data_IF_973532525834
#
_entry.id   IF_973532525834
#
_cell.length_a   1.000
_cell.length_b   1.000
_cell.length_c   1.000
_cell.angle_alpha   90.00
_cell.angle_beta   90.00
_cell.angle_gamma   90.00
#
_symmetry.space_group_name_H-M   'P 1'
#
loop_
_entity.id
_entity.type
_entity.pdbx_description
1 polymer ?
#
# COMPACT_ATOMS: atom_id res chain seq x y z
N UNK A 1 -12.21 -18.24 2.30
CA UNK A 1 -12.40 -19.60 2.50
C UNK A 1 -12.74 -20.66 0.94
N UNK A 2 -13.64 -20.23 0.23
CA UNK A 2 -13.54 -21.30 -0.73
C UNK A 2 -12.46 -21.34 -1.74
N UNK A 3 -12.11 -19.93 -2.02
CA UNK A 3 -10.87 -19.64 -3.13
C UNK A 3 -9.51 -21.09 -2.37
N UNK A 4 -9.59 -21.23 -0.74
CA UNK A 4 -8.08 -21.61 -0.62
C UNK A 4 -8.31 -22.87 -0.45
N UNK A 5 -9.19 -23.48 -0.74
CA UNK A 5 -9.80 -24.86 -0.67
C UNK A 5 -9.92 -25.73 -2.20
N UNK A 6 -9.66 -24.72 -3.15
CA UNK A 6 -10.32 -25.12 -4.57
C UNK A 6 -9.17 -25.67 -5.26
N UNK A 7 -9.02 -26.99 -5.79
CA UNK A 7 -7.48 -27.38 -6.45
C UNK A 7 -7.32 -26.18 -7.60
N UNK A 8 -5.96 -26.60 -7.93
CA UNK A 8 -5.69 -25.54 -9.23
C UNK A 8 -6.38 -26.17 -10.18
N UNK A 9 -6.25 -27.10 -11.02
CA UNK A 9 -6.83 -27.17 -12.14
C UNK A 9 -8.17 -27.02 -12.49
N UNK A 10 -9.19 -26.77 -10.91
CA UNK A 10 -10.56 -26.53 -10.50
C UNK A 10 -10.10 -24.31 -10.57
N UNK A 11 -9.25 -24.03 -10.16
CA UNK A 11 -9.10 -22.82 -10.12
C UNK A 11 -8.76 -22.32 -12.02
N UNK A 12 -7.72 -23.18 -12.36
CA UNK A 12 -7.29 -22.16 -14.09
C UNK A 12 -8.80 -22.78 -14.63
N UNK A 13 -9.31 -23.40 -14.70
CA UNK A 13 -10.77 -23.83 -15.76
C UNK A 13 -11.76 -23.15 -15.08
N UNK A 14 -12.14 -22.63 -13.81
CA UNK A 14 -13.34 -22.07 -13.25
C UNK A 14 -13.26 -21.19 -13.61
N UNK A 15 -11.93 -20.37 -12.65
CA UNK A 15 -11.72 -19.12 -12.43
C UNK A 15 -11.39 -17.93 -13.69
N UNK A 16 -10.03 -19.01 -14.22
CA UNK A 16 -9.07 -18.18 -15.58
C UNK A 16 -10.09 -18.05 -16.74
N UNK A 17 -10.29 -19.54 -17.20
CA UNK A 17 -11.03 -19.80 -18.03
C UNK A 17 -12.77 -19.12 -18.13
N UNK A 18 -13.39 -20.01 -17.41
CA UNK A 18 -14.82 -19.91 -17.58
C UNK A 18 -14.97 -18.45 -16.96
N UNK A 19 -14.75 -17.89 -16.31
CA UNK A 19 -15.26 -16.53 -15.31
C UNK A 19 -14.48 -15.71 -16.26
N UNK A 20 -13.08 -15.30 -15.98
CA UNK A 20 -12.12 -14.38 -16.41
C UNK A 20 -11.79 -14.32 -18.23
N UNK A 21 -12.34 -15.48 -18.98
CA UNK A 21 -11.69 -15.74 -20.30
C UNK A 21 -10.85 -15.25 -20.31
N UNK A 22 -9.13 -15.74 -19.29
CA UNK A 22 -7.83 -15.06 -19.69
C UNK A 22 -7.58 -15.41 -20.95
N UNK A 23 -7.04 -14.46 -22.00
CA UNK A 23 -5.71 -14.39 -22.72
C UNK A 23 -4.54 -14.88 -22.56
N UNK A 24 -4.63 -13.70 -21.08
CA UNK A 24 -2.75 -13.96 -20.64
C UNK A 24 -2.84 -13.67 -19.01
N UNK A 25 -1.88 -14.76 -18.91
CA UNK A 25 -1.69 -15.01 -17.68
C UNK A 25 -0.54 -14.58 -16.96
N UNK A 26 0.08 -13.62 -16.38
CA UNK A 26 1.35 -13.04 -15.80
C UNK A 26 1.31 -13.16 -14.15
N UNK A 27 2.48 -13.85 -14.09
CA UNK A 27 2.80 -14.27 -12.66
C UNK A 27 4.34 -13.72 -12.18
N UNK A 28 4.93 -14.12 -11.26
CA UNK A 28 6.12 -14.17 -10.75
C UNK A 28 6.69 -15.81 -10.62
N UNK A 29 8.11 -15.78 -10.81
CA UNK A 29 8.49 -16.97 -10.56
C UNK A 29 8.39 -17.88 -9.07
N UNK A 30 8.11 -17.35 -8.57
CA UNK A 30 7.86 -18.15 -7.38
C UNK A 30 5.79 -17.91 -7.02
N UNK A 31 5.73 -17.71 -8.02
CA UNK A 31 3.83 -17.80 -7.88
C UNK A 31 3.44 -19.40 -7.34
N UNK A 32 2.51 -19.76 -6.44
CA UNK A 32 2.09 -20.64 -6.09
C UNK A 32 0.22 -20.06 -6.09
N UNK A 33 -0.59 -21.01 -6.70
CA UNK A 33 -2.18 -21.29 -6.49
C UNK A 33 -2.62 -22.70 -5.84
N UNK A 34 -3.68 -22.23 -5.76
CA UNK A 34 -5.24 -23.68 -5.48
C UNK A 34 -4.41 -24.18 -4.14
N UNK A 35 -5.35 -25.28 -3.64
CA UNK A 35 -4.92 -25.67 -2.71
C UNK A 35 -3.85 -26.58 -1.95
N UNK A 36 -3.68 -25.90 -0.78
CA UNK A 36 -1.75 -26.15 -0.40
C UNK A 36 -0.93 -25.76 -1.11
N UNK A 37 -0.94 -24.75 -1.66
CA UNK A 37 -0.41 -24.31 -2.71
C UNK A 37 0.11 -25.09 -3.70
N UNK A 38 -0.45 -25.50 -4.51
CA UNK A 38 -0.13 -27.02 -4.93
C UNK A 38 0.35 -26.44 -6.33
N UNK A 39 -0.33 -25.82 -7.44
CA UNK A 39 -0.35 -25.39 -8.52
C UNK A 39 0.68 -23.91 -8.45
N UNK A 40 1.87 -24.16 -9.91
CA UNK A 40 3.07 -22.85 -10.01
C UNK A 40 3.46 -22.79 -10.77
N UNK A 41 3.79 -22.00 -11.54
CA UNK A 41 4.21 -21.38 -12.92
C UNK A 41 4.30 -22.38 -13.97
N UNK A 42 4.78 -22.90 -13.98
CA UNK A 42 4.91 -24.13 -14.50
C UNK A 42 3.44 -25.00 -15.37
N UNK A 43 2.34 -25.63 -14.23
CA UNK A 43 1.16 -25.83 -14.53
C UNK A 43 0.39 -24.99 -15.25
N UNK A 44 0.55 -23.30 -15.17
CA UNK A 44 0.01 -22.17 -16.02
C UNK A 44 0.86 -22.52 -16.95
N UNK A 45 1.93 -22.79 -17.85
CA UNK A 45 2.39 -22.90 -19.15
C UNK A 45 1.75 -23.90 -19.42
N UNK A 46 1.51 -25.01 -19.00
CA UNK A 46 0.94 -26.61 -19.70
C UNK A 46 -0.48 -26.51 -20.01
N UNK A 47 -1.08 -25.61 -18.51
CA UNK A 47 -3.02 -25.55 -19.03
C UNK A 47 -2.98 -24.72 -19.93
N UNK A 48 -1.87 -23.09 -20.38
CA UNK A 48 -2.16 -22.85 -21.28
C UNK A 48 -1.87 -23.09 -22.84
N UNK A 49 -1.12 -23.91 -23.31
CA UNK A 49 -0.83 -24.70 -24.12
C UNK A 49 -2.54 -25.44 -24.84
N UNK A 50 -3.00 -26.40 -23.69
CA UNK A 50 -4.24 -27.03 -23.92
C UNK A 50 -5.04 -26.06 -23.84
N UNK A 51 -6.03 -25.15 -22.97
CA UNK A 51 -6.63 -24.44 -22.93
C UNK A 51 -6.63 -23.36 -23.74
N UNK A 52 -5.83 -22.67 -23.89
CA UNK A 52 -5.90 -21.74 -25.32
C UNK A 52 -5.58 -19.87 -24.65
N UNK A 53 -4.55 -20.13 -23.72
CA UNK A 53 -3.89 -19.04 -23.04
C UNK A 53 -2.68 -19.11 -23.03
N UNK A 54 -1.72 -17.58 -23.01
CA UNK A 54 -0.28 -17.44 -22.62
C UNK A 54 -0.10 -17.51 -21.10
N UNK A 55 0.84 -17.66 -21.16
CA UNK A 55 1.18 -17.59 -19.62
C UNK A 55 2.65 -16.85 -19.71
N UNK A 56 2.51 -15.50 -18.89
CA UNK A 56 4.24 -15.35 -19.03
C UNK A 56 4.28 -14.94 -17.55
N UNK A 57 5.58 -15.63 -17.70
CA UNK A 57 6.67 -15.45 -16.34
C UNK A 57 7.73 -14.45 -15.69
N UNK A 58 7.44 -13.65 -14.97
CA UNK A 58 8.18 -12.25 -14.70
C UNK A 58 8.80 -12.51 -13.69
N UNK A 59 10.35 -12.56 -14.24
CA UNK A 59 11.42 -12.43 -13.04
C UNK A 59 11.37 -11.60 -11.99
N UNK A 60 11.69 -11.67 -10.93
CA UNK A 60 11.96 -10.47 -9.68
C UNK A 60 12.78 -9.90 -9.75
N UNK A 61 12.53 -8.27 -9.53
CA UNK A 61 13.44 -7.33 -9.81
C UNK A 61 14.41 -7.33 -8.44
N UNK A 62 15.40 -6.51 -8.44
CA UNK A 62 16.63 -6.74 -7.47
C UNK A 62 17.02 -5.80 -6.94
N UNK A 63 16.97 -4.78 -5.51
CA UNK A 63 17.87 -4.06 -4.87
C UNK A 63 19.20 -4.73 -4.08
N UNK A 64 19.85 -4.39 -4.41
CA UNK A 64 21.47 -4.07 -3.37
C UNK A 64 21.13 -6.32 -3.64
N UNK A 65 21.19 -6.48 -4.35
CA UNK A 65 21.37 -7.95 -4.29
C UNK A 65 20.05 -8.99 -3.72
N UNK A 66 19.12 -8.19 -3.04
CA UNK A 66 17.90 -8.88 -2.21
C UNK A 66 17.06 -8.48 -3.16
N UNK A 67 15.74 -9.84 -3.84
CA UNK A 67 14.86 -9.67 -4.24
C UNK A 67 13.72 -8.76 -3.58
N UNK A 68 13.02 -7.77 -4.92
CA UNK A 68 12.04 -7.35 -4.32
C UNK A 68 10.89 -7.82 -4.24
N UNK A 69 10.53 -7.80 -2.74
CA UNK A 69 9.08 -8.42 -2.56
C UNK A 69 7.96 -7.64 -1.35
N UNK A 70 7.19 -7.77 -1.13
CA UNK A 70 6.13 -7.18 -0.19
C UNK A 70 6.72 -7.28 1.33
N UNK A 71 7.39 -8.43 1.39
CA UNK A 71 7.85 -8.32 2.56
C UNK A 71 9.17 -7.80 3.33
N UNK A 72 10.01 -7.67 2.06
CA UNK A 72 11.15 -7.03 1.88
C UNK A 72 10.95 -4.93 2.12
N UNK A 73 9.72 -4.77 1.90
CA UNK A 73 9.28 -3.59 1.75
C UNK A 73 8.44 -3.38 2.94
N UNK A 74 7.65 -4.17 3.43
CA UNK A 74 7.33 -4.18 5.00
C UNK A 74 7.91 -3.61 6.14
N UNK A 75 9.43 -4.80 5.74
CA UNK A 75 10.19 -4.84 6.91
C UNK A 75 11.05 -3.58 7.21
N UNK A 76 11.91 -2.61 5.73
CA UNK A 76 11.82 -1.71 5.58
C UNK A 76 11.27 -0.27 5.73
N UNK A 77 9.63 -0.68 5.78
CA UNK A 77 8.95 0.09 6.50
C UNK A 77 9.01 0.49 8.09
N UNK A 78 8.84 -0.39 8.70
CA UNK A 78 8.57 -0.97 10.05
C UNK A 78 9.58 -0.65 10.96
N UNK A 79 10.61 -0.09 9.97
CA UNK A 79 12.75 0.52 10.80
C UNK A 79 12.40 1.90 10.26
N UNK A 80 11.62 2.36 9.24
CA UNK A 80 11.50 3.44 9.20
C UNK A 80 12.81 3.90 8.42
N UNK A 81 12.95 3.08 7.69
CA UNK A 81 13.90 3.15 6.02
C UNK A 81 12.83 3.83 4.98
N UNK A 82 12.58 4.76 5.23
CA UNK A 82 11.66 5.91 3.89
C UNK A 82 12.63 5.61 2.34
N UNK A 83 13.47 5.91 2.39
CA UNK A 83 13.95 6.46 0.98
C UNK A 83 14.29 4.81 0.60
N UNK A 84 14.31 3.98 1.40
CA UNK A 84 14.66 2.41 0.66
C UNK A 84 13.49 2.09 0.15
N UNK A 85 12.46 2.18 1.43
CA UNK A 85 10.85 2.20 0.57
C UNK A 85 10.51 2.68 -0.55
N UNK A 86 10.79 3.77 -0.48
CA UNK A 86 10.24 4.71 -1.70
C UNK A 86 10.97 3.91 -3.15
N UNK A 87 12.26 3.90 -3.26
CA UNK A 87 13.06 2.84 -4.08
C UNK A 87 12.43 1.63 -4.47
N UNK A 88 12.15 0.93 -3.01
CA UNK A 88 11.74 -0.72 -3.62
C UNK A 88 9.81 -0.20 -4.22
N UNK A 89 9.33 0.66 -3.71
CA UNK A 89 7.92 0.75 -4.85
C UNK A 89 7.94 1.60 -5.86
N UNK A 90 9.26 1.65 -5.95
CA UNK A 90 9.33 2.67 -7.55
C UNK A 90 8.48 3.65 -7.52
N UNK A 91 8.05 4.44 -6.30
CA UNK A 91 7.23 5.49 -6.27
C UNK A 91 7.68 6.12 -4.80
N UNK A 92 6.99 7.33 -4.15
CA UNK A 92 6.62 7.59 -2.79
C UNK A 92 5.89 6.85 -2.34
N UNK A 93 6.34 6.68 -1.08
CA UNK A 93 4.90 5.78 -0.02
C UNK A 93 4.43 7.07 0.38
N UNK A 94 2.83 6.52 0.11
CA UNK A 94 2.05 7.46 0.64
C UNK A 94 0.57 7.08 1.90
N UNK A 95 0.59 7.95 2.40
CA UNK A 95 -1.21 8.00 3.71
C UNK A 95 -2.21 8.86 3.14
N UNK A 96 -3.20 8.20 2.32
CA UNK A 96 -4.49 8.97 1.62
C UNK A 96 -5.55 8.96 2.92
N UNK A 97 -6.19 10.30 3.21
CA UNK A 97 -7.51 10.51 4.08
C UNK A 97 -8.05 11.70 3.53
N UNK A 98 -9.06 11.59 4.34
CA UNK A 98 -9.90 12.96 4.20
C UNK A 98 -9.37 13.61 5.47
N UNK A 99 -9.45 15.12 5.14
CA UNK A 99 -8.97 15.62 6.58
C UNK A 99 -9.81 16.19 7.29
N UNK A 100 -9.72 15.71 8.47
CA UNK A 100 -10.95 15.85 9.77
C UNK A 100 -10.29 17.10 10.66
N UNK A 101 -11.47 17.33 11.42
CA UNK A 101 -11.64 18.64 12.36
C UNK A 101 -10.84 17.28 13.50
N UNK A 102 -9.06 17.69 13.86
CA UNK A 102 -8.19 17.65 15.51
C UNK A 102 -8.58 18.37 16.25
N UNK A 103 -7.85 17.78 17.27
CA UNK A 103 -7.45 18.81 18.52
C UNK A 103 -7.43 20.71 18.68
N UNK A 104 -7.09 20.91 17.01
CA UNK A 104 -6.98 22.35 16.67
C UNK A 104 -5.85 23.09 17.66
N UNK A 105 -5.07 22.67 18.20
CA UNK A 105 -3.99 22.90 19.59
C UNK A 105 -2.82 23.60 18.48
N UNK A 106 -2.73 23.24 17.08
CA UNK A 106 -1.98 23.67 16.57
C UNK A 106 -2.26 25.86 15.59
N UNK A 107 -3.57 25.60 15.79
CA UNK A 107 -4.26 27.15 15.42
C UNK A 107 -4.32 28.04 16.62
N UNK A 108 -3.76 27.47 17.54
CA UNK A 108 -3.64 28.67 18.59
C UNK A 108 -2.14 28.60 19.29
N UNK A 109 -1.68 28.02 18.37
CA UNK A 109 0.02 28.34 17.98
C UNK A 109 0.90 28.76 16.38
N UNK A 110 -0.36 29.38 15.83
CA UNK A 110 -0.23 29.99 14.61
C UNK A 110 0.84 28.83 13.47
N UNK A 111 0.69 27.63 13.76
CA UNK A 111 0.89 26.26 13.19
C UNK A 111 0.01 25.36 12.97
N UNK A 112 -1.39 25.76 11.44
CA UNK A 112 -2.05 24.57 11.78
C UNK A 112 -1.80 23.68 11.00
N UNK A 113 -2.11 22.62 11.22
CA UNK A 113 -2.01 21.60 10.79
C UNK A 113 -3.59 20.56 10.63
N UNK A 114 -3.16 19.95 9.15
CA UNK A 114 -4.34 18.97 8.61
C UNK A 114 -4.21 17.75 9.32
N UNK A 115 -5.22 17.22 9.79
CA UNK A 115 -5.50 15.70 10.55
C UNK A 115 -5.79 14.81 9.40
N UNK A 116 -4.80 14.08 9.05
CA UNK A 116 -5.90 12.29 8.68
C UNK A 116 -5.71 11.27 9.44
N UNK A 117 -6.42 10.37 9.72
CA UNK A 117 -6.80 9.26 9.74
C UNK A 117 -6.91 7.98 9.31
N UNK A 118 -5.74 7.22 9.13
CA UNK A 118 -5.73 6.56 8.17
C UNK A 118 -6.30 5.35 8.30
N UNK A 119 -6.80 4.32 7.90
CA UNK A 119 -7.42 3.00 8.14
C UNK A 119 -6.63 1.69 8.86
N UNK A 120 -7.20 1.18 9.86
CA UNK A 120 -6.49 0.17 10.51
C UNK A 120 -5.11 -0.60 9.32
N UNK A 121 -6.31 -0.86 8.20
CA UNK A 121 -4.95 -1.69 7.79
C UNK A 121 -4.24 -1.37 6.59
N UNK A 122 -4.12 0.34 7.00
CA UNK A 122 -3.06 0.76 6.58
C UNK A 122 -1.72 0.41 7.23
N UNK A 123 -0.43 -0.28 6.75
CA UNK A 123 0.72 0.29 7.55
C UNK A 123 1.29 1.43 7.04
N UNK A 124 1.98 1.64 8.53
CA UNK A 124 2.61 3.05 8.45
C UNK A 124 4.09 2.55 9.06
N UNK A 125 5.01 3.42 8.96
CA UNK A 125 6.26 3.88 9.20
C UNK A 125 5.65 3.80 10.77
N UNK A 126 7.36 3.71 11.81
CA UNK A 126 7.48 4.32 13.29
C UNK A 126 6.87 5.28 13.72
N UNK A 127 6.35 5.85 14.94
CA UNK A 127 5.93 7.35 14.86
C UNK A 127 7.25 7.53 15.32
N UNK A 128 7.20 9.36 14.47
CA UNK A 128 7.99 9.93 14.60
C UNK A 128 7.44 11.43 13.85
N UNK A 129 8.46 12.21 12.90
CA UNK A 129 8.45 13.20 12.47
C UNK A 129 9.24 13.13 11.02
N UNK A 130 8.54 13.33 10.02
CA UNK A 130 8.77 13.01 8.65
C UNK A 130 8.78 14.82 7.92
N UNK A 131 9.58 14.93 6.60
CA UNK A 131 9.44 15.43 6.13
C UNK A 131 8.60 15.18 4.72
N UNK A 132 7.27 15.96 4.40
CA UNK A 132 6.62 15.56 3.57
C UNK A 132 6.12 16.40 2.51
N UNK A 133 5.34 16.06 1.15
CA UNK A 133 5.06 16.42 0.24
C UNK A 133 3.45 15.83 0.12
N UNK A 134 2.56 16.82 0.58
CA UNK A 134 0.62 16.64 0.51
C UNK A 134 0.69 16.88 -0.91
N UNK A 135 -0.41 16.27 -1.29
CA UNK A 135 -1.12 16.46 -2.69
C UNK A 135 -2.48 16.89 -2.04
N UNK A 136 -3.23 18.58 -2.81
CA UNK A 136 -4.47 18.77 -2.31
C UNK A 136 -4.76 19.28 -3.38
N UNK A 137 -5.98 18.69 -4.02
CA UNK A 137 -7.03 19.11 -5.24
C UNK A 137 -5.94 19.02 -6.69
N UNK A 138 -4.93 18.27 -6.41
CA UNK A 138 -3.96 18.19 -7.34
C UNK A 138 -2.52 19.21 -7.45
N UNK A 139 -2.72 20.04 -6.31
CA UNK A 139 -1.62 21.37 -6.17
C UNK A 139 -0.69 19.87 -4.97
N UNK A 140 0.97 20.39 -5.20
CA UNK A 140 1.63 19.34 -4.25
C UNK A 140 1.81 20.43 -3.31
N UNK A 141 2.35 20.59 -2.27
CA UNK A 141 2.38 21.47 -0.49
C UNK A 141 3.80 20.67 0.01
N UNK A 142 4.51 21.64 0.48
CA UNK A 142 5.80 20.35 1.08
C UNK A 142 5.27 20.47 2.64
N UNK A 143 5.42 20.12 3.56
CA UNK A 143 5.62 20.39 5.08
C UNK A 143 6.08 19.07 5.94
N UNK A 144 5.64 19.10 7.14
CA UNK A 144 6.48 18.26 8.40
C UNK A 144 5.29 17.48 8.78
N UNK A 145 4.94 16.19 8.77
CA UNK A 145 3.74 15.39 9.10
C UNK A 145 4.22 15.00 10.44
N UNK A 146 3.78 14.77 11.73
CA UNK A 146 3.45 14.13 12.46
C UNK A 146 2.80 12.18 12.92
N UNK A 147 3.70 11.66 12.72
CA UNK A 147 3.07 10.34 13.09
C UNK A 147 3.02 10.21 14.93
N UNK A 148 1.58 9.86 14.94
CA UNK A 148 1.82 9.18 16.71
C UNK A 148 0.58 8.78 16.78
N UNK A 149 0.26 8.16 18.31
CA UNK A 149 -0.95 7.54 18.77
C UNK A 149 -1.40 8.34 19.66
N UNK A 150 -2.71 8.56 19.54
CA UNK A 150 -3.44 9.64 20.50
C UNK A 150 -4.14 8.61 21.51
N UNK A 151 -3.95 9.12 22.54
CA UNK A 151 -4.63 8.29 24.05
C UNK A 151 -6.42 8.52 23.37
N UNK A 152 -6.75 7.97 22.88
CA UNK A 152 -8.89 7.85 22.95
C UNK A 152 -9.06 7.55 24.21
N UNK A 153 -10.26 7.58 24.66
CA UNK A 153 -11.12 7.33 25.70
C UNK A 153 -11.61 5.50 25.65
N UNK A 154 -11.52 5.27 24.29
CA UNK A 154 -12.02 3.82 23.67
C UNK A 154 -10.58 3.11 23.56
N UNK A 155 -10.27 1.83 24.20
CA UNK A 155 -9.21 0.41 24.43
C UNK A 155 -8.39 0.63 23.33
N UNK A 156 -8.70 1.25 21.97
CA UNK A 156 -7.64 0.89 20.80
C UNK A 156 -7.18 2.56 20.55
N UNK A 157 -5.63 2.75 20.44
CA UNK A 157 -4.59 3.90 20.37
C UNK A 157 -5.43 4.14 19.19
N UNK A 158 -5.20 5.53 18.90
CA UNK A 158 -6.06 6.11 17.53
C UNK A 158 -4.48 6.73 16.84
N UNK A 159 -3.99 5.90 15.47
CA UNK A 159 -2.97 6.46 14.98
C UNK A 159 -3.72 7.96 14.08
N UNK A 160 -2.67 9.10 14.27
CA UNK A 160 -3.40 10.21 13.54
C UNK A 160 -1.93 10.84 13.01
N UNK A 161 -2.35 11.34 12.07
CA UNK A 161 -1.23 11.80 10.54
C UNK A 161 -1.58 13.29 11.21
N UNK A 162 -0.46 14.02 11.45
CA UNK A 162 -0.70 15.02 11.81
C UNK A 162 -0.21 15.73 10.60
N UNK A 163 -0.24 16.96 9.45
CA UNK A 163 0.96 17.81 9.20
C UNK A 163 0.46 19.45 8.84
N UNK A 164 1.61 19.81 9.32
CA UNK A 164 1.84 20.86 9.15
C UNK A 164 2.43 21.53 7.45
N UNK A 165 1.68 22.16 6.87
CA UNK A 165 2.20 22.89 5.32
C UNK A 165 2.57 23.83 5.10
N UNK A 166 4.05 24.24 4.80
CA UNK A 166 4.60 25.11 4.48
C UNK A 166 3.91 26.84 3.64
N UNK A 167 3.47 27.68 3.74
CA UNK A 167 2.95 28.76 3.44
C UNK A 167 1.47 28.08 2.41
N UNK A 168 0.78 27.62 3.41
CA UNK A 168 -0.59 26.99 3.22
C UNK A 168 -1.72 27.71 4.26
N UNK A 169 -2.61 28.49 3.46
CA UNK A 169 -3.95 29.11 4.66
C UNK A 169 -5.05 28.77 4.37
N UNK A 170 -5.11 27.72 3.23
CA UNK A 170 -6.17 27.19 3.00
C UNK A 170 -7.05 26.30 3.65
N UNK A 171 -8.34 26.66 3.84
CA UNK A 171 -9.55 25.76 4.62
C UNK A 171 -9.79 23.84 3.68
N UNK A 172 -9.40 23.35 4.66
CA UNK A 172 -9.27 21.93 3.85
C UNK A 172 -10.05 20.53 4.03
N UNK A 173 -10.34 21.14 5.33
CA UNK A 173 -11.76 20.07 5.32
C UNK A 173 -12.51 19.32 4.98
N UNK A 174 -12.59 18.42 4.83
CA UNK A 174 -13.54 17.48 4.31
C UNK A 174 -12.94 16.40 2.84
N UNK A 175 -11.62 17.41 2.95
CA UNK A 175 -10.79 17.06 1.08
C UNK A 175 -10.15 15.95 1.54
N UNK A 176 -10.29 15.08 0.48
CA UNK A 176 -9.23 13.86 0.24
C UNK A 176 -7.61 14.27 -0.09
N UNK A 177 -6.72 13.99 0.61
CA UNK A 177 -5.28 14.56 0.63
C UNK A 177 -4.17 13.47 0.11
N UNK A 178 -3.46 13.10 -0.35
CA UNK A 178 -2.34 12.58 0.07
C UNK A 178 -0.80 13.00 0.31
N UNK A 179 -0.77 12.24 1.78
CA UNK A 179 0.93 12.58 2.22
C UNK A 179 1.98 11.47 1.93
N UNK A 180 2.92 12.08 1.18
CA UNK A 180 4.10 11.33 0.34
C UNK A 180 5.09 11.68 0.80
#
# INVERSE_FOLDING_TARGET
>A
EEFMNMEPEDFICRILIDKLHAKYVVVGTDYRFGKDRAGDAAMLVEAGEELGFTTIIVEKEKYQDKEISSTYIREELKVGHMETVNVLLNRPFNVTGVVSIGNQLGRKLDFPTINIYPTEYKLLPPNGVYATQTTIDGEKFYGVTNLGTKPTVSDAPEISVETFLFDFDKDVYGKKVDVE
#
